data_IF_509861988673
#
_entry.id   IF_509861988673
#
_cell.length_a   1.000
_cell.length_b   1.000
_cell.length_c   1.000
_cell.angle_alpha   90.00
_cell.angle_beta   90.00
_cell.angle_gamma   90.00
#
_symmetry.space_group_name_H-M   'P 1'
#
loop_
_entity.id
_entity.type
_entity.pdbx_description
1 polymer ?
#
# COMPACT_ATOMS: atom_id res chain seq x y z
N UNK A 1 0.99 -31.91 -64.65
CA UNK A 1 0.70 -30.57 -64.23
C UNK A 1 1.12 -29.99 -62.75
N UNK A 2 1.75 -28.95 -62.62
CA UNK A 2 3.08 -28.49 -61.86
C UNK A 2 2.11 -28.65 -60.34
N UNK A 3 2.69 -28.78 -59.06
CA UNK A 3 3.97 -28.76 -58.45
C UNK A 3 3.26 -27.03 -57.14
N UNK A 4 2.74 -27.85 -56.57
CA UNK A 4 2.78 -26.86 -54.70
C UNK A 4 3.75 -26.17 -54.52
N UNK A 5 3.33 -24.75 -54.82
CA UNK A 5 5.37 -23.68 -54.48
C UNK A 5 4.66 -22.82 -53.33
N UNK A 6 5.14 -23.73 -52.17
CA UNK A 6 5.02 -23.14 -50.61
C UNK A 6 6.48 -22.79 -50.17
N UNK A 7 7.46 -22.18 -50.56
CA UNK A 7 9.02 -22.43 -49.72
C UNK A 7 8.99 -21.68 -48.68
N UNK A 8 8.66 -22.46 -47.80
CA UNK A 8 9.28 -22.64 -45.94
C UNK A 8 10.39 -22.79 -46.31
N UNK A 9 11.31 -21.37 -46.07
CA UNK A 9 12.74 -21.35 -46.45
C UNK A 9 13.39 -21.79 -44.90
N UNK A 10 13.59 -23.09 -44.06
CA UNK A 10 13.92 -23.65 -43.22
C UNK A 10 15.21 -24.94 -43.92
N UNK A 11 16.03 -24.05 -44.23
CA UNK A 11 17.45 -24.92 -44.89
C UNK A 11 18.10 -25.97 -43.54
N UNK A 12 18.21 -27.35 -44.10
CA UNK A 12 18.79 -28.17 -43.55
C UNK A 12 19.06 -28.24 -41.89
N UNK A 13 17.62 -29.25 -41.14
CA UNK A 13 18.22 -29.84 -40.21
C UNK A 13 18.07 -31.17 -40.34
N UNK A 14 18.04 -32.16 -40.50
CA UNK A 14 17.93 -33.71 -40.20
C UNK A 14 19.45 -34.72 -40.02
N UNK A 15 19.73 -35.35 -39.13
CA UNK A 15 19.41 -36.55 -39.28
C UNK A 15 19.10 -37.31 -38.35
N UNK A 16 18.13 -38.21 -38.19
CA UNK A 16 17.85 -39.43 -38.63
C UNK A 16 17.55 -40.33 -36.94
N UNK A 17 17.17 -41.60 -36.47
CA UNK A 17 16.34 -41.90 -35.56
C UNK A 17 16.79 -42.49 -34.03
N UNK A 18 16.81 -42.58 -33.26
CA UNK A 18 16.78 -43.49 -32.53
C UNK A 18 15.31 -43.65 -31.69
N UNK A 19 15.13 -44.95 -30.67
CA UNK A 19 13.79 -45.56 -30.21
C UNK A 19 13.27 -45.05 -28.69
N UNK A 20 11.91 -44.48 -28.68
CA UNK A 20 10.82 -44.68 -27.68
C UNK A 20 11.69 -45.18 -26.64
N UNK A 21 11.31 -45.70 -25.76
CA UNK A 21 10.34 -44.54 -24.48
C UNK A 21 10.95 -43.93 -23.71
N UNK A 22 10.25 -43.36 -22.21
CA UNK A 22 9.25 -43.25 -22.11
C UNK A 22 8.39 -42.13 -21.06
N UNK A 23 7.26 -42.13 -20.83
CA UNK A 23 6.72 -41.78 -19.22
C UNK A 23 6.26 -40.24 -19.46
N UNK A 24 5.55 -40.00 -19.26
CA UNK A 24 5.13 -38.67 -18.63
C UNK A 24 4.76 -37.92 -17.22
N UNK A 25 6.08 -38.81 -16.76
CA UNK A 25 6.47 -38.13 -14.88
C UNK A 25 7.47 -37.54 -14.83
N UNK A 26 8.41 -37.14 -15.74
CA UNK A 26 10.04 -37.03 -15.02
C UNK A 26 10.01 -35.16 -15.54
N UNK A 27 8.94 -34.37 -15.33
CA UNK A 27 9.16 -32.93 -16.08
C UNK A 27 8.61 -32.41 -14.52
N UNK A 28 8.22 -33.09 -14.06
CA UNK A 28 7.00 -32.40 -12.85
C UNK A 28 8.01 -32.06 -11.97
N UNK A 29 9.47 -31.99 -11.21
CA UNK A 29 10.83 -31.54 -10.58
C UNK A 29 10.72 -30.16 -11.06
N UNK A 30 10.92 -30.23 -12.55
CA UNK A 30 11.25 -28.96 -13.03
C UNK A 30 10.23 -27.59 -12.47
N UNK A 31 9.04 -27.78 -12.55
CA UNK A 31 8.19 -26.86 -12.11
C UNK A 31 7.80 -26.85 -10.71
N UNK A 32 8.98 -27.09 -9.86
CA UNK A 32 8.82 -26.85 -8.55
C UNK A 32 10.06 -25.14 -8.25
N UNK A 33 10.68 -25.38 -9.23
CA UNK A 33 11.36 -24.01 -9.29
C UNK A 33 10.87 -22.66 -9.33
N UNK A 34 9.28 -22.80 -9.23
CA UNK A 34 8.32 -21.47 -9.09
C UNK A 34 7.95 -21.02 -7.85
N UNK A 35 8.69 -21.96 -6.29
CA UNK A 35 8.41 -22.19 -5.22
C UNK A 35 9.09 -21.30 -4.62
N UNK A 36 9.77 -20.00 -4.87
CA UNK A 36 10.84 -18.83 -3.91
C UNK A 36 10.70 -17.44 -4.58
N UNK A 37 9.75 -17.02 -4.41
CA UNK A 37 9.95 -15.44 -3.92
C UNK A 37 8.70 -15.04 -3.20
N UNK A 38 8.07 -15.48 -2.41
CA UNK A 38 7.31 -15.07 -1.46
C UNK A 38 7.31 -13.63 -0.76
N UNK A 39 6.60 -12.43 -1.86
CA UNK A 39 5.93 -11.32 -1.76
C UNK A 39 5.14 -10.64 -1.96
N UNK A 40 3.86 -11.68 -1.59
CA UNK A 40 2.58 -11.04 -1.85
C UNK A 40 2.62 -9.86 -0.85
N UNK A 41 2.03 -8.98 -1.27
CA UNK A 41 1.38 -7.78 -0.89
C UNK A 41 -0.10 -8.12 -1.31
N UNK A 42 -1.01 -9.06 -1.03
CA UNK A 42 -2.42 -9.04 -1.48
C UNK A 42 -3.78 -7.90 -1.14
N UNK A 43 -3.27 -6.87 -0.89
CA UNK A 43 -3.64 -5.40 -0.55
C UNK A 43 -4.63 -4.69 -1.17
N UNK A 44 -4.58 -4.31 -2.59
CA UNK A 44 -5.44 -4.16 -3.28
C UNK A 44 -7.16 -4.60 -3.75
N UNK A 45 -7.30 -4.58 -2.93
CA UNK A 45 -8.80 -4.43 -2.57
C UNK A 45 -9.60 -3.38 -2.64
N UNK A 46 -10.41 -3.30 -3.52
CA UNK A 46 -11.33 -2.18 -4.07
C UNK A 46 -12.01 -1.95 -2.55
N UNK A 47 -11.29 -1.13 -1.79
CA UNK A 47 -12.53 -0.77 0.07
C UNK A 47 -13.36 0.40 -1.36
N UNK A 48 -14.36 -0.18 -0.78
CA UNK A 48 -15.69 0.75 -1.14
C UNK A 48 -15.90 1.69 0.00
N UNK A 49 -15.29 2.94 0.01
CA UNK A 49 -14.88 3.57 1.00
C UNK A 49 -16.13 4.69 1.44
N UNK A 50 -16.51 4.16 2.60
CA UNK A 50 -17.67 5.32 3.07
C UNK A 50 -17.07 6.16 3.05
N UNK A 51 -17.33 7.53 3.08
CA UNK A 51 -17.23 8.91 3.10
C UNK A 51 -16.48 9.45 4.28
N UNK A 52 -15.02 9.30 4.42
CA UNK A 52 -14.17 9.41 5.94
C UNK A 52 -14.69 11.31 6.08
N UNK A 53 -15.83 11.25 6.86
CA UNK A 53 -16.71 12.28 7.43
C UNK A 53 -16.44 13.03 8.53
N UNK A 54 -15.22 13.68 9.36
CA UNK A 54 -15.35 14.17 10.78
C UNK A 54 -15.33 15.62 11.00
N UNK A 55 -15.78 15.91 11.82
CA UNK A 55 -16.20 16.90 12.06
C UNK A 55 -15.03 17.67 13.26
N UNK A 56 -14.62 17.04 14.02
CA UNK A 56 -13.38 17.47 15.10
C UNK A 56 -12.14 16.13 15.03
N UNK A 57 -11.53 16.96 15.38
CA UNK A 57 -10.13 15.25 15.55
C UNK A 57 -10.14 14.30 16.13
N UNK A 58 -11.24 14.35 17.33
CA UNK A 58 -11.38 13.51 18.40
C UNK A 58 -12.31 12.22 17.39
N UNK A 59 -12.89 12.33 16.34
CA UNK A 59 -14.26 11.50 15.57
C UNK A 59 -13.34 10.49 15.12
N UNK A 60 -11.89 10.57 15.26
CA UNK A 60 -10.66 9.83 14.57
C UNK A 60 -10.98 8.70 15.72
N UNK A 61 -10.94 8.53 16.45
CA UNK A 61 -11.12 7.15 17.83
C UNK A 61 -12.27 6.21 17.11
N UNK A 62 -13.44 7.12 16.55
CA UNK A 62 -14.12 5.89 16.26
C UNK A 62 -14.28 5.22 14.64
N UNK A 63 -13.12 5.64 14.01
CA UNK A 63 -13.02 5.62 13.05
C UNK A 63 -12.56 4.02 12.41
N UNK A 64 -13.11 3.15 11.19
CA UNK A 64 -12.11 1.99 11.33
C UNK A 64 -10.79 1.96 10.96
N UNK A 65 -9.88 1.00 10.62
CA UNK A 65 -8.71 1.33 10.61
C UNK A 65 -7.95 1.20 9.04
N UNK A 66 -9.30 0.94 8.17
CA UNK A 66 -8.51 1.40 6.53
C UNK A 66 -9.33 2.91 6.37
N UNK A 67 -10.11 3.53 7.07
CA UNK A 67 -10.36 4.62 7.42
C UNK A 67 -9.07 5.37 7.56
N UNK A 68 -8.73 5.14 8.83
CA UNK A 68 -7.63 5.67 9.63
C UNK A 68 -6.18 5.42 8.84
N UNK A 69 -5.85 4.64 7.83
CA UNK A 69 -4.94 4.66 6.88
C UNK A 69 -4.89 5.75 5.72
N UNK A 70 -6.16 5.86 5.28
CA UNK A 70 -6.80 6.81 4.58
C UNK A 70 -6.27 8.09 4.63
N UNK A 71 -6.40 8.32 6.29
CA UNK A 71 -5.89 9.66 6.31
C UNK A 71 -5.15 9.81 6.98
N UNK A 72 -3.91 8.80 7.24
CA UNK A 72 -2.81 9.16 7.18
C UNK A 72 -2.14 9.03 6.04
N UNK A 73 -2.24 8.61 4.78
CA UNK A 73 -2.03 8.78 3.56
C UNK A 73 -2.16 10.08 2.80
N UNK A 74 -3.56 10.68 3.09
CA UNK A 74 -3.66 11.77 2.62
C UNK A 74 -2.86 13.46 3.49
N UNK A 75 -3.01 13.16 4.27
CA UNK A 75 -2.49 14.13 5.55
C UNK A 75 -1.36 14.12 5.16
N UNK A 76 -0.45 12.96 5.24
CA UNK A 76 1.46 12.89 5.87
C UNK A 76 1.52 12.54 7.02
N UNK A 77 2.04 11.74 6.56
CA UNK A 77 2.76 10.84 8.17
C UNK A 77 3.52 12.15 9.76
N UNK A 78 3.82 13.18 8.70
CA UNK A 78 4.55 14.39 9.67
C UNK A 78 3.60 15.26 10.43
N UNK A 79 2.88 15.56 9.69
CA UNK A 79 1.30 16.04 9.67
C UNK A 79 0.98 15.70 10.74
N UNK A 80 0.37 14.31 10.67
CA UNK A 80 -0.42 13.36 11.26
C UNK A 80 0.35 12.95 12.81
N UNK A 81 1.79 12.55 12.68
CA UNK A 81 2.76 12.62 13.97
C UNK A 81 2.36 13.55 14.73
N UNK A 82 2.40 15.30 14.22
CA UNK A 82 2.67 16.28 15.09
C UNK A 82 0.81 16.38 15.70
N UNK A 83 0.16 16.33 14.93
CA UNK A 83 -1.27 16.20 15.66
C UNK A 83 -1.52 15.46 16.46
N UNK A 84 -0.58 14.22 16.45
CA UNK A 84 -1.00 13.20 17.50
C UNK A 84 -0.51 13.64 19.26
N UNK A 85 0.70 14.57 18.85
CA UNK A 85 1.15 15.04 20.04
C UNK A 85 -0.10 15.60 21.38
N UNK A 86 -0.84 16.05 20.71
CA UNK A 86 -2.04 17.03 21.72
C UNK A 86 -3.21 15.29 22.02
N UNK A 87 -3.38 15.01 21.24
CA UNK A 87 -4.07 13.52 20.85
C UNK A 87 -4.62 12.98 22.21
N UNK A 88 -5.71 12.46 22.91
CA UNK A 88 -5.90 11.45 23.58
C UNK A 88 -5.27 10.28 23.60
N UNK A 89 -5.10 9.77 24.82
CA UNK A 89 -4.32 8.25 24.72
C UNK A 89 -5.05 6.90 24.17
N UNK A 90 -6.72 6.95 24.60
CA UNK A 90 -7.42 6.57 23.06
C UNK A 90 -7.42 6.67 22.05
N UNK A 91 -6.99 7.64 21.52
CA UNK A 91 -6.94 7.59 19.91
C UNK A 91 -5.31 7.56 19.45
N UNK A 92 -4.71 7.64 20.34
CA UNK A 92 -2.94 7.06 19.98
C UNK A 92 -2.99 5.21 20.32
N UNK A 93 -3.86 4.42 20.93
CA UNK A 93 -3.66 3.50 21.11
C UNK A 93 -4.46 3.14 19.70
N UNK A 94 -5.70 3.70 19.46
CA UNK A 94 -6.62 3.38 18.33
C UNK A 94 -5.50 3.21 16.83
N UNK A 95 -4.84 4.59 16.98
CA UNK A 95 -3.64 4.79 15.66
C UNK A 95 -2.83 3.68 15.82
N UNK A 96 -2.00 2.93 16.79
CA UNK A 96 -1.21 2.01 17.35
C UNK A 96 -1.67 0.59 16.57
N UNK A 97 -3.12 0.64 17.14
CA UNK A 97 -3.50 -0.40 16.46
C UNK A 97 -3.86 -0.72 15.38
N UNK A 98 -3.68 0.19 14.60
CA UNK A 98 -4.14 0.18 13.38
C UNK A 98 -3.08 0.46 12.09
N UNK A 99 -1.85 0.84 12.79
CA UNK A 99 -0.23 1.03 11.80
C UNK A 99 0.82 -0.44 12.55
N UNK A 100 1.28 -0.63 12.05
CA UNK A 100 2.66 -0.82 11.91
C UNK A 100 3.20 -1.04 13.17
N UNK A 101 4.14 -1.46 13.48
CA UNK A 101 5.20 -0.81 14.86
C UNK A 101 6.27 -0.44 14.69
N UNK A 102 6.95 -0.60 12.97
CA UNK A 102 7.49 -0.02 11.84
C UNK A 102 7.25 1.64 12.16
N UNK A 103 6.02 2.06 11.40
CA UNK A 103 5.08 2.89 11.37
C UNK A 103 5.19 3.78 12.59
N UNK A 104 4.61 3.21 13.81
CA UNK A 104 4.25 3.73 14.97
C UNK A 104 6.13 4.53 15.16
N UNK A 105 6.98 3.64 15.78
CA UNK A 105 7.98 3.55 15.61
C UNK A 105 8.74 5.27 15.23
N UNK A 106 8.26 5.14 13.69
CA UNK A 106 8.57 6.35 13.03
C UNK A 106 8.59 7.61 13.58
N UNK A 107 6.69 7.32 13.46
CA UNK A 107 5.92 8.96 14.08
C UNK A 107 6.52 9.53 15.55
N UNK A 108 6.97 8.02 16.37
CA UNK A 108 7.41 8.41 17.76
C UNK A 108 8.93 9.25 17.76
N UNK A 109 9.55 8.78 16.77
CA UNK A 109 10.95 9.23 16.81
C UNK A 109 11.01 10.78 16.14
N UNK A 110 9.57 11.16 15.12
CA UNK A 110 9.51 12.06 14.30
C UNK A 110 8.79 13.05 16.11
N UNK A 111 7.72 12.70 16.64
CA UNK A 111 7.51 13.30 17.55
C UNK A 111 8.72 13.73 18.63
N UNK A 112 9.38 13.05 18.98
CA UNK A 112 10.69 13.36 19.59
C UNK A 112 11.75 14.36 19.05
N UNK A 113 11.95 14.09 17.56
CA UNK A 113 12.86 15.23 16.67
C UNK A 113 11.93 16.42 16.66
N UNK A 114 10.66 16.81 16.83
CA UNK A 114 10.39 17.95 17.10
C UNK A 114 10.25 18.57 18.19
N UNK A 115 10.69 17.99 19.31
CA UNK A 115 10.96 18.39 20.69
C UNK A 115 9.49 19.30 21.09
N UNK A 116 10.03 20.31 22.11
CA UNK A 116 8.74 21.24 22.36
C UNK A 116 8.39 21.97 21.47
N UNK A 117 6.78 21.65 20.99
CA UNK A 117 6.19 22.86 20.18
C UNK A 117 4.93 23.31 20.89
N UNK A 118 4.91 24.39 20.31
CA UNK A 118 3.63 25.30 20.60
C UNK A 118 1.92 24.08 20.53
N UNK A 119 1.26 24.40 21.43
CA UNK A 119 -0.07 23.57 21.27
C UNK A 119 -0.91 24.07 20.17
N UNK A 120 -0.78 25.52 20.43
CA UNK A 120 -1.44 26.55 18.92
C UNK A 120 -0.57 26.09 17.53
N UNK A 121 0.39 25.26 17.62
CA UNK A 121 0.77 25.15 16.10
C UNK A 121 0.50 23.40 15.93
N UNK A 122 0.18 22.32 17.27
CA UNK A 122 -0.40 21.69 16.94
C UNK A 122 -2.28 21.62 16.64
N UNK A 123 -3.03 22.76 17.17
CA UNK A 123 -4.35 22.99 16.93
C UNK A 123 -4.65 23.03 15.49
N UNK A 124 -3.90 24.17 15.17
CA UNK A 124 -3.55 24.76 13.92
C UNK A 124 -3.64 23.29 13.15
N UNK A 125 -2.69 22.61 13.03
CA UNK A 125 -2.52 20.65 12.37
C UNK A 125 -3.40 20.05 12.64
N UNK A 126 -3.77 20.16 13.37
CA UNK A 126 -5.17 18.99 13.91
C UNK A 126 -6.36 19.76 12.62
N UNK A 127 -6.69 20.83 12.53
CA UNK A 127 -7.38 21.92 11.83
C UNK A 127 -7.41 22.13 10.41
N UNK A 128 -6.35 21.77 9.98
CA UNK A 128 -5.96 21.49 8.81
C UNK A 128 -6.24 20.11 8.37
N UNK A 129 -6.06 18.99 9.21
CA UNK A 129 -6.70 17.76 9.20
C UNK A 129 -8.08 17.56 8.98
N UNK A 130 -8.71 18.39 9.76
CA UNK A 130 -10.38 18.04 10.03
C UNK A 130 -10.85 18.88 8.79
N UNK A 131 -10.47 20.17 7.73
CA UNK A 131 -10.76 20.42 6.80
C UNK A 131 -10.42 19.80 5.64
N UNK A 132 -9.47 19.04 5.32
CA UNK A 132 -9.31 18.41 4.55
C UNK A 132 -10.19 17.20 3.72
N UNK A 133 -10.68 16.66 5.25
CA UNK A 133 -11.61 15.60 4.96
C UNK A 133 -13.86 15.97 4.87
N UNK A 134 -13.21 17.59 5.80
CA UNK A 134 -15.19 17.95 5.47
C UNK A 134 -15.32 18.30 4.42
N UNK A 135 -14.91 18.37 3.44
CA UNK A 135 -15.33 18.40 2.18
C UNK A 135 -15.66 19.87 1.34
N UNK A 136 -14.29 21.15 1.63
CA UNK A 136 -14.77 22.27 1.49
C UNK A 136 -13.70 22.18 0.35
N UNK A 137 -14.63 22.25 -1.42
CA UNK A 137 -13.31 22.77 -2.01
C UNK A 137 -12.50 23.94 -1.62
N UNK A 138 -11.21 24.06 -2.52
CA UNK A 138 -10.47 25.44 -2.64
C UNK A 138 -9.26 24.94 -1.86
N UNK A 139 -8.40 24.63 -2.35
CA UNK A 139 -6.68 24.67 -1.74
C UNK A 139 -5.67 24.06 -1.18
N UNK A 140 -5.56 22.39 -2.35
CA UNK A 140 -4.09 21.93 -2.79
C UNK A 140 -3.08 23.02 -3.56
N UNK A 141 -3.10 24.49 -2.43
CA UNK A 141 -2.02 25.10 -2.66
C UNK A 141 -1.62 25.91 -1.65
N UNK A 142 -0.70 25.72 -1.03
CA UNK A 142 0.49 26.71 -0.90
C UNK A 142 2.20 26.15 -0.05
N UNK A 143 2.61 25.88 -0.73
CA UNK A 143 4.41 25.76 -0.83
C UNK A 143 4.77 24.76 0.10
#
# INVERSE_FOLDING_TARGET
MYIIKAEARWGAFSPREGPSPPSHQKVSHLLSACRARAQATPREGVVMSNPVSISAFSDIADLGVDQIKEIIARVGRDDFALALKAASEPLKERVRSSVTEEEWQAMTSYMEFLGPIRLSDVEFVQLQIVRKFRGAASDDQFV
#
